data_IF_384693295929
#
_entry.id   IF_384693295929
#
_cell.length_a   1.000
_cell.length_b   1.000
_cell.length_c   1.000
_cell.angle_alpha   90.00
_cell.angle_beta   90.00
_cell.angle_gamma   90.00
#
_symmetry.space_group_name_H-M   'P 1'
#
loop_
_entity.id
_entity.type
_entity.pdbx_description
1 polymer ?
#
# COMPACT_ATOMS: atom_id res chain seq x y z
N UNK A 1 -35.14 -6.36 5.23
CA UNK A 1 -34.57 -5.15 4.48
C UNK A 1 -33.35 -4.43 4.76
N UNK A 2 -33.54 -3.51 6.62
CA UNK A 2 -32.18 -2.87 6.52
C UNK A 2 -30.91 -3.86 6.48
N UNK A 3 -31.00 -5.42 6.92
CA UNK A 3 -29.23 -6.37 6.31
C UNK A 3 -29.45 -6.35 5.16
N UNK A 4 -30.12 -6.54 4.46
CA UNK A 4 -30.29 -6.50 2.76
C UNK A 4 -29.38 -5.50 2.41
N UNK A 5 -29.84 -4.33 2.77
CA UNK A 5 -29.44 -2.87 2.67
C UNK A 5 -27.92 -2.63 2.43
N UNK A 6 -27.59 -3.25 3.92
CA UNK A 6 -26.46 -2.99 4.39
C UNK A 6 -25.14 -4.16 3.78
N UNK A 7 -25.71 -5.25 3.52
CA UNK A 7 -24.69 -6.26 2.30
C UNK A 7 -24.63 -5.53 1.34
N UNK A 8 -25.32 -4.90 0.47
CA UNK A 8 -24.98 -4.08 -0.88
C UNK A 8 -24.30 -3.00 -0.36
N UNK A 9 -24.18 -2.06 0.61
CA UNK A 9 -23.06 -1.42 0.59
C UNK A 9 -21.55 -2.00 1.00
N UNK A 10 -21.79 -2.95 1.59
CA UNK A 10 -20.57 -3.78 1.71
C UNK A 10 -19.97 -4.07 0.48
N UNK A 11 -20.80 -4.53 -0.44
CA UNK A 11 -20.26 -5.52 -2.04
C UNK A 11 -19.73 -4.41 -2.34
N UNK A 12 -20.65 -2.95 -2.62
CA UNK A 12 -20.23 -1.23 -3.70
C UNK A 12 -19.26 -0.95 -2.96
N UNK A 13 -18.60 -0.93 -1.24
CA UNK A 13 -17.55 -0.45 -0.91
C UNK A 13 -16.47 -1.53 -1.82
N UNK A 14 -16.50 -2.91 -1.65
CA UNK A 14 -15.41 -3.75 -1.75
C UNK A 14 -15.22 -3.59 -3.66
N UNK A 15 -16.38 -3.27 -3.99
CA UNK A 15 -16.27 -3.34 -5.74
C UNK A 15 -14.96 -1.76 -5.44
N UNK A 16 -15.84 -0.53 -5.20
CA UNK A 16 -14.73 0.18 -5.29
C UNK A 16 -13.77 0.21 -5.18
N UNK A 17 -13.18 -0.45 -3.90
CA UNK A 17 -11.87 -0.62 -3.33
C UNK A 17 -11.25 -1.59 -4.98
N UNK A 18 -11.77 -2.88 -5.41
CA UNK A 18 -11.31 -3.52 -6.27
C UNK A 18 -11.08 -2.95 -7.67
N UNK A 19 -11.53 -1.87 -8.00
CA UNK A 19 -11.54 -0.71 -9.11
C UNK A 19 -10.65 0.14 -9.08
N UNK A 20 -9.96 0.77 -7.52
CA UNK A 20 -8.80 1.84 -7.27
C UNK A 20 -8.03 0.95 -7.33
N UNK A 21 -7.44 0.31 -6.90
CA UNK A 21 -6.41 -1.05 -6.66
C UNK A 21 -5.77 -1.14 -8.81
N UNK A 22 -7.31 -1.76 -9.29
CA UNK A 22 -6.61 -2.16 -10.73
C UNK A 22 -6.41 -0.96 -11.55
N UNK A 23 -6.91 0.49 -11.22
CA UNK A 23 -7.06 1.55 -11.71
C UNK A 23 -5.30 1.66 -11.29
N UNK A 24 -5.01 1.56 -10.27
CA UNK A 24 -3.81 1.83 -9.89
C UNK A 24 -2.62 0.99 -10.50
N UNK A 25 -3.00 -0.58 -10.59
CA UNK A 25 -1.76 -0.73 -11.35
C UNK A 25 -1.55 -0.87 -12.49
N UNK A 26 -2.57 -0.66 -13.94
CA UNK A 26 -2.78 -0.17 -14.74
C UNK A 26 -1.86 1.21 -14.92
N UNK A 27 -1.94 2.31 -14.38
CA UNK A 27 -1.29 3.41 -14.01
C UNK A 27 0.52 2.80 -14.13
N UNK A 28 0.10 2.52 -13.47
CA UNK A 28 1.82 1.90 -12.60
C UNK A 28 2.35 1.38 -13.65
N UNK A 29 1.55 0.16 -14.37
CA UNK A 29 1.98 -0.60 -15.55
C UNK A 29 2.54 0.30 -16.77
N UNK A 30 1.59 1.02 -17.06
CA UNK A 30 1.88 2.14 -18.13
C UNK A 30 3.45 2.70 -18.22
N UNK A 31 3.61 3.50 -16.56
CA UNK A 31 4.62 4.53 -16.36
C UNK A 31 6.07 3.54 -15.85
N UNK A 32 5.24 2.61 -15.42
CA UNK A 32 7.02 1.47 -15.54
C UNK A 32 7.71 1.07 -17.29
N UNK A 33 6.62 0.97 -18.18
CA UNK A 33 7.34 0.46 -19.51
C UNK A 33 7.52 1.57 -19.96
N UNK A 34 6.83 3.37 -19.70
CA UNK A 34 7.42 4.27 -20.48
C UNK A 34 8.68 4.76 -19.71
N UNK A 35 8.64 4.38 -18.46
CA UNK A 35 9.97 5.17 -17.57
C UNK A 35 10.78 4.00 -17.64
N UNK A 36 10.97 2.90 -17.85
CA UNK A 36 11.88 1.39 -18.12
C UNK A 36 12.03 1.48 -16.12
N UNK A 37 11.29 2.32 -15.32
CA UNK A 37 11.33 1.70 -13.90
C UNK A 37 10.83 0.44 -13.38
N UNK A 38 11.52 -0.89 -13.69
CA UNK A 38 11.05 -2.23 -13.08
C UNK A 38 10.70 -2.30 -11.84
N UNK A 39 11.67 -1.93 -10.58
CA UNK A 39 11.51 -1.78 -9.47
C UNK A 39 10.19 -1.66 -9.52
N UNK A 40 9.06 -0.79 -9.76
CA UNK A 40 7.49 -1.16 -9.78
C UNK A 40 6.46 -2.49 -9.78
N UNK A 41 7.54 -3.33 -10.49
CA UNK A 41 6.76 -4.30 -10.60
C UNK A 41 5.80 -5.19 -9.52
N UNK A 42 6.94 -5.08 -8.27
CA UNK A 42 6.23 -5.91 -7.13
C UNK A 42 5.18 -4.92 -6.65
N UNK A 43 5.24 -3.64 -6.97
CA UNK A 43 3.88 -3.22 -6.23
C UNK A 43 2.67 -3.41 -7.39
N UNK A 44 2.77 -3.16 -8.48
CA UNK A 44 1.78 -3.44 -9.41
C UNK A 44 1.59 -4.80 -8.94
N UNK A 45 2.17 -6.24 -8.77
CA UNK A 45 1.63 -7.54 -8.41
C UNK A 45 0.60 -7.05 -7.27
N UNK A 46 1.36 -6.50 -6.26
CA UNK A 46 0.56 -6.30 -5.13
C UNK A 46 -0.92 -5.98 -5.14
N UNK A 47 -0.96 -5.13 -6.07
CA UNK A 47 -2.38 -4.86 -6.17
C UNK A 47 -3.34 -5.48 -7.07
N UNK A 48 -2.56 -5.81 -7.74
CA UNK A 48 -3.45 -7.03 -8.78
C UNK A 48 -3.67 -8.11 -7.97
N UNK A 49 -2.74 -8.84 -7.32
CA UNK A 49 -3.33 -9.93 -6.20
C UNK A 49 -4.34 -9.91 -5.16
N UNK A 50 -4.07 -8.50 -4.61
CA UNK A 50 -5.41 -7.87 -4.04
C UNK A 50 -6.22 -7.60 -4.28
N UNK A 51 -6.46 -7.55 -5.05
CA UNK A 51 -8.04 -7.06 -5.98
C UNK A 51 -7.90 -8.93 -6.62
N UNK A 52 -7.54 -9.91 -7.12
CA UNK A 52 -7.73 -11.50 -7.14
C UNK A 52 -8.25 -12.10 -6.40
N UNK A 53 -7.37 -11.61 -4.92
CA UNK A 53 -7.77 -12.41 -4.22
C UNK A 53 -9.35 -12.33 -3.02
N UNK A 54 -9.66 -10.83 -3.36
CA UNK A 54 -11.27 -10.29 -3.04
C UNK A 54 -12.33 -10.98 -4.03
N UNK A 55 -11.74 -11.01 -5.89
CA UNK A 55 -12.67 -11.37 -6.58
C UNK A 55 -12.98 -13.76 -6.12
N UNK A 56 -11.68 -13.86 -5.70
CA UNK A 56 -11.45 -14.82 -5.98
C UNK A 56 -12.13 -15.64 -4.06
N UNK A 57 -12.22 -15.11 -2.89
CA UNK A 57 -13.19 -14.91 -1.99
C UNK A 57 -14.31 -14.97 -2.26
N UNK A 58 -15.10 -14.10 -3.09
CA UNK A 58 -16.36 -13.89 -3.31
C UNK A 58 -16.93 -15.40 -3.92
N UNK A 59 -15.90 -16.33 -4.55
CA UNK A 59 -16.01 -17.71 -5.60
C UNK A 59 -15.83 -18.49 -4.05
N UNK A 60 -16.78 -19.26 -3.79
CA UNK A 60 -17.02 -20.54 -2.68
C UNK A 60 -15.83 -21.63 -3.43
N UNK A 61 -15.95 -21.95 -4.91
CA UNK A 61 -15.20 -23.19 -4.83
C UNK A 61 -13.55 -23.08 -5.41
N UNK A 62 -12.95 -22.23 -4.76
CA UNK A 62 -11.40 -21.76 -5.02
C UNK A 62 -11.14 -21.27 -3.41
N UNK A 63 -11.38 -21.61 -2.39
CA UNK A 63 -11.16 -21.45 -1.26
C UNK A 63 -9.28 -22.08 -1.00
N UNK A 64 -9.24 -22.82 -1.51
CA UNK A 64 -7.59 -23.33 -1.52
C UNK A 64 -6.76 -22.34 -2.01
N UNK A 65 -7.15 -21.97 -3.42
CA UNK A 65 -6.42 -20.55 -4.11
C UNK A 65 -6.14 -19.39 -3.59
N UNK A 66 -7.62 -19.29 -2.73
CA UNK A 66 -7.74 -18.23 -1.58
C UNK A 66 -6.41 -18.06 -0.39
N UNK A 67 -6.36 -18.86 0.03
CA UNK A 67 -5.40 -19.17 1.11
C UNK A 67 -4.13 -19.08 0.69
N UNK A 68 -3.79 -19.61 -0.68
CA UNK A 68 -2.34 -19.55 -1.41
C UNK A 68 -2.20 -17.99 -1.87
N UNK A 69 -3.22 -17.31 -2.68
CA UNK A 69 -2.83 -16.09 -2.38
C UNK A 69 -2.97 -14.69 -1.68
N UNK A 70 -3.54 -15.33 -0.46
CA UNK A 70 -3.49 -14.25 0.63
C UNK A 70 -1.88 -13.91 1.22
N UNK A 71 -0.80 -15.24 1.14
CA UNK A 71 -0.25 -15.29 1.66
C UNK A 71 1.18 -14.45 0.78
N UNK A 72 1.15 -13.53 -0.60
CA UNK A 72 2.08 -13.41 -1.30
C UNK A 72 1.70 -11.57 -1.44
N UNK A 73 1.17 -11.08 -1.55
CA UNK A 73 0.93 -9.27 -1.86
C UNK A 73 2.10 -8.56 -0.37
N UNK A 74 2.06 -9.10 1.00
CA UNK A 74 2.90 -8.33 2.19
C UNK A 74 3.91 -8.72 1.41
N UNK A 75 4.37 -9.47 0.87
CA UNK A 75 5.48 -10.30 0.65
C UNK A 75 6.07 -9.09 -0.49
N UNK A 76 5.16 -9.02 -1.26
CA UNK A 76 5.77 -8.51 -2.76
C UNK A 76 5.86 -6.33 -2.32
N UNK A 77 5.01 -6.28 -1.46
CA UNK A 77 4.85 -5.15 -0.75
C UNK A 77 6.40 -4.80 -0.33
N UNK A 78 6.76 -5.68 0.70
CA UNK A 78 8.13 -5.46 1.17
C UNK A 78 9.70 -5.48 0.26
N UNK A 79 9.11 -5.97 -1.10
CA UNK A 79 10.17 -6.39 -2.12
C UNK A 79 10.36 -4.50 -3.11
N UNK A 80 8.65 -4.15 -2.89
CA UNK A 80 8.94 -2.92 -3.48
C UNK A 80 9.62 -1.94 -2.34
N UNK A 81 9.30 -2.19 -1.30
CA UNK A 81 10.36 -1.21 -0.16
C UNK A 81 11.52 -1.03 -0.38
N UNK A 82 11.83 -2.41 -0.48
CA UNK A 82 13.40 -2.16 -0.72
C UNK A 82 13.82 -2.03 -2.15
N UNK A 83 13.30 -2.26 -3.13
CA UNK A 83 13.98 -2.00 -4.12
C UNK A 83 14.02 -0.38 -4.52
N UNK A 84 12.67 0.57 -4.10
CA UNK A 84 12.33 1.64 -4.21
C UNK A 84 13.38 2.60 -2.91
N UNK A 85 13.24 2.43 -2.15
CA UNK A 85 13.51 3.50 -1.11
C UNK A 85 15.02 3.10 -0.06
N UNK A 86 15.64 1.62 -0.94
CA UNK A 86 16.85 0.92 -0.34
C UNK A 86 17.89 0.87 -1.17
N UNK A 87 17.57 1.00 -2.41
CA UNK A 87 18.33 0.49 -3.93
C UNK A 87 20.04 1.01 -3.20
N UNK A 88 20.66 -0.01 -2.97
CA UNK A 88 22.08 -0.13 -2.81
C UNK A 88 22.33 0.73 -1.40
N UNK A 89 21.33 0.90 -0.65
CA UNK A 89 21.55 0.86 0.77
C UNK A 89 21.27 -0.27 1.94
N UNK A 90 21.88 -0.01 3.21
CA UNK A 90 21.22 -1.34 4.32
C UNK A 90 20.47 -1.19 4.55
N UNK A 91 19.55 -2.26 4.89
CA UNK A 91 18.16 -2.26 5.42
C UNK A 91 17.89 -3.29 6.13
N UNK A 92 17.01 -3.68 7.02
CA UNK A 92 16.16 -4.40 7.92
C UNK A 92 15.71 -5.66 7.09
N UNK A 93 15.40 -5.04 5.62
CA UNK A 93 14.58 -5.70 4.67
C UNK A 93 14.80 -7.47 4.80
N UNK A 94 16.18 -7.83 4.45
CA UNK A 94 16.15 -9.19 5.10
C UNK A 94 15.81 -9.92 5.76
N UNK A 95 15.88 -9.36 7.20
CA UNK A 95 14.88 -9.54 8.22
C UNK A 95 13.31 -9.81 8.13
N UNK A 96 12.91 -9.21 7.89
CA UNK A 96 11.48 -8.96 7.72
C UNK A 96 11.10 -9.92 6.70
N UNK A 97 11.88 -10.11 5.98
CA UNK A 97 11.28 -10.72 4.32
C UNK A 97 11.37 -12.14 4.96
N UNK A 98 12.29 -12.87 5.93
CA UNK A 98 12.26 -14.09 6.56
C UNK A 98 11.55 -14.44 7.45
N UNK A 99 11.40 -13.45 8.54
CA UNK A 99 10.57 -13.40 9.30
C UNK A 99 9.08 -13.72 8.49
N UNK A 100 8.30 -12.75 7.66
CA UNK A 100 7.45 -12.83 6.62
C UNK A 100 6.95 -14.18 6.12
N UNK A 101 8.11 -14.82 5.39
CA UNK A 101 7.99 -15.85 5.20
C UNK A 101 7.51 -17.45 5.96
N UNK A 102 8.15 -16.86 6.58
CA UNK A 102 8.67 -18.17 7.69
C UNK A 102 6.91 -18.22 8.72
N UNK A 103 6.43 -17.16 8.66
CA UNK A 103 5.06 -16.91 9.47
C UNK A 103 3.96 -16.93 8.78
N UNK A 104 3.96 -16.54 7.14
CA UNK A 104 3.35 -16.85 6.41
C UNK A 104 3.03 -18.51 6.25
N UNK A 105 4.12 -19.00 6.13
CA UNK A 105 3.99 -20.49 5.69
C UNK A 105 3.34 -21.18 6.82
N UNK A 106 3.48 -21.10 7.89
CA UNK A 106 3.32 -21.26 9.08
C UNK A 106 1.23 -20.65 9.25
N UNK A 107 0.99 -20.07 8.92
CA UNK A 107 -0.28 -19.37 8.50
C UNK A 107 -1.42 -20.35 7.78
N UNK A 108 -0.33 -20.26 6.44
CA UNK A 108 -1.14 -21.16 5.52
C UNK A 108 -1.28 -22.62 5.76
N UNK A 109 -0.07 -23.10 6.68
CA UNK A 109 0.08 -24.59 6.84
C UNK A 109 -1.52 -24.86 7.82
N UNK A 110 -1.74 -23.90 9.42
CA UNK A 110 -2.85 -23.85 9.99
C UNK A 110 -4.23 -24.05 9.16
N UNK A 111 -3.66 -23.06 8.26
CA UNK A 111 -5.69 -22.74 7.50
C UNK A 111 -5.64 -24.07 6.83
N UNK A 112 -4.73 -24.74 6.07
CA UNK A 112 -4.60 -26.27 5.25
C UNK A 112 -5.62 -26.73 6.20
N UNK A 113 -4.67 -26.97 7.17
CA UNK A 113 -4.88 -28.12 8.42
C UNK A 113 -6.72 -28.22 9.00
N UNK A 114 -6.62 -27.14 9.60
CA UNK A 114 -8.21 -26.45 10.46
C UNK A 114 -8.89 -26.01 9.88
N UNK A 115 -8.95 -25.32 8.89
CA UNK A 115 -10.05 -25.04 7.98
C UNK A 115 -10.31 -23.42 8.41
N UNK A 116 -9.23 -22.59 8.74
CA UNK A 116 -9.80 -21.46 9.60
C UNK A 116 -9.40 -20.47 8.41
N UNK A 117 -10.51 -19.58 8.46
CA UNK A 117 -10.88 -18.35 7.12
C UNK A 117 -10.85 -17.16 8.45
N UNK A 118 -10.31 -15.73 8.13
CA UNK A 118 -10.07 -14.89 8.57
C UNK A 118 -10.85 -13.81 7.50
N UNK A 119 -11.89 -13.09 7.36
CA UNK A 119 -13.18 -13.21 8.05
C UNK A 119 -13.67 -14.54 8.55
N UNK A 120 -14.47 -15.27 9.43
CA UNK A 120 -15.00 -16.91 9.56
C UNK A 120 -16.27 -17.11 8.63
N UNK A 121 -15.94 -18.07 8.18
CA UNK A 121 -17.21 -18.65 7.58
C UNK A 121 -18.67 -19.27 8.30
N UNK A 122 -17.90 -20.14 9.27
CA UNK A 122 -18.48 -21.26 10.09
C UNK A 122 -17.67 -20.78 11.73
N UNK A 123 -19.00 -21.46 12.45
CA UNK A 123 -18.20 -21.15 14.21
C UNK A 123 -16.69 -21.97 14.04
N UNK A 124 -16.41 -21.19 15.05
CA UNK A 124 -14.71 -22.16 15.45
C UNK A 124 -15.42 -22.92 16.38
N UNK A 125 -14.33 -23.97 16.64
CA UNK A 125 -14.43 -24.65 18.07
C UNK A 125 -13.34 -24.21 19.01
N UNK A 126 -13.99 -24.09 20.21
CA UNK A 126 -12.70 -23.73 21.13
C UNK A 126 -11.49 -23.91 21.02
N UNK A 127 -11.61 -25.40 20.76
CA UNK A 127 -10.22 -26.58 20.77
C UNK A 127 -9.29 -25.65 19.75
N UNK A 128 -9.55 -25.51 18.55
CA UNK A 128 -8.97 -24.35 17.73
C UNK A 128 -8.85 -23.04 18.08
N UNK A 129 -9.11 -22.45 19.33
CA UNK A 129 -9.20 -20.65 19.17
C UNK A 129 -6.96 -20.38 19.29
N UNK A 130 -6.29 -21.04 19.70
CA UNK A 130 -5.15 -20.72 19.64
C UNK A 130 -4.52 -20.96 18.37
N UNK A 131 -5.04 -21.76 17.64
CA UNK A 131 -4.66 -21.07 16.14
C UNK A 131 -5.15 -20.44 15.38
N UNK A 132 -6.63 -19.81 15.55
CA UNK A 132 -7.12 -18.33 15.27
C UNK A 132 -6.55 -17.15 15.89
N UNK A 133 -6.31 -17.38 16.90
CA UNK A 133 -4.75 -16.44 17.83
C UNK A 133 -3.67 -16.32 17.10
N UNK A 134 -2.89 -17.62 16.55
CA UNK A 134 -1.96 -17.56 15.67
C UNK A 134 -2.06 -17.18 14.32
N UNK A 135 -2.88 -17.27 13.78
CA UNK A 135 -3.41 -16.39 12.64
C UNK A 135 -3.40 -15.11 12.30
N UNK A 136 -4.02 -14.22 13.59
CA UNK A 136 -3.85 -12.97 13.77
C UNK A 136 -2.41 -12.65 13.74
N UNK A 137 -1.78 -13.44 15.27
CA UNK A 137 -0.55 -12.45 15.16
C UNK A 137 0.16 -12.56 13.81
N UNK A 138 0.05 -13.51 12.97
CA UNK A 138 0.66 -13.55 11.54
C UNK A 138 0.38 -12.68 10.77
N UNK A 139 -1.34 -12.42 10.69
CA UNK A 139 -1.96 -11.10 9.85
C UNK A 139 -0.86 -9.86 10.16
N UNK A 140 -1.25 -9.80 11.71
CA UNK A 140 -0.45 -8.64 12.15
C UNK A 140 0.98 -8.30 12.25
N UNK A 141 1.74 -9.08 12.47
CA UNK A 141 3.37 -9.28 11.75
C UNK A 141 3.04 -8.96 10.22
N UNK A 142 2.25 -9.68 9.35
CA UNK A 142 2.54 -8.97 8.26
C UNK A 142 2.35 -7.51 7.82
N UNK A 143 1.20 -7.52 8.64
CA UNK A 143 0.25 -5.43 8.17
C UNK A 143 1.29 -4.77 8.54
N UNK A 144 2.24 -5.12 9.99
CA UNK A 144 3.57 -4.58 10.65
C UNK A 144 4.50 -4.54 9.87
N UNK A 145 5.26 -5.37 9.52
CA UNK A 145 6.56 -5.43 8.60
C UNK A 145 6.39 -4.93 6.78
N UNK A 146 5.23 -4.59 6.65
CA UNK A 146 4.67 -4.22 5.06
C UNK A 146 4.20 -3.19 5.00
N UNK A 147 3.04 -2.80 5.59
CA UNK A 147 1.91 -1.60 5.85
C UNK A 147 2.64 -0.33 6.67
N UNK A 148 3.44 -0.77 8.11
CA UNK A 148 3.48 0.18 8.62
C UNK A 148 5.03 0.33 8.51
N UNK A 149 5.93 -0.21 7.71
CA UNK A 149 7.17 0.06 7.07
C UNK A 149 7.32 0.98 5.87
N UNK A 150 6.72 0.51 5.22
CA UNK A 150 6.17 1.21 3.98
C UNK A 150 6.18 3.16 4.59
N UNK A 151 4.47 2.92 5.73
CA UNK A 151 4.24 3.98 6.27
C UNK A 151 4.94 4.64 6.69
N UNK A 152 6.56 4.65 7.49
CA UNK A 152 7.31 4.91 8.35
C UNK A 152 8.34 5.55 7.25
N UNK A 153 9.01 4.59 6.38
CA UNK A 153 9.87 4.94 5.28
C UNK A 153 9.43 5.95 4.21
N UNK A 154 8.11 6.04 4.04
CA UNK A 154 7.27 6.93 2.85
C UNK A 154 7.70 8.48 3.54
N UNK A 155 7.08 8.45 4.89
CA UNK A 155 7.01 10.32 5.99
C UNK A 155 9.03 9.98 5.97
N UNK A 156 9.76 9.50 6.29
CA UNK A 156 10.81 9.51 6.22
C UNK A 156 11.96 10.29 5.00
N UNK A 157 10.92 9.51 3.58
CA UNK A 157 11.39 9.95 2.93
C UNK A 157 11.05 11.49 2.13
N UNK A 158 9.27 11.70 2.92
CA UNK A 158 8.80 12.87 2.42
C UNK A 158 9.31 14.30 3.69
N UNK A 159 10.54 13.68 4.65
CA UNK A 159 11.36 14.80 5.05
C UNK A 159 11.95 15.05 4.73
N UNK A 160 12.92 13.91 3.98
CA UNK A 160 14.27 14.86 3.41
C UNK A 160 13.85 15.25 1.78
N UNK A 161 12.94 15.24 1.24
CA UNK A 161 12.62 15.45 0.17
C UNK A 161 11.97 17.39 0.17
N UNK A 162 11.76 17.66 1.57
CA UNK A 162 11.55 18.60 1.69
C UNK A 162 12.14 20.23 1.19
N UNK A 163 13.42 19.95 1.37
CA UNK A 163 14.27 20.77 1.01
C UNK A 163 15.02 20.64 -0.07
N UNK A 164 14.58 19.80 -0.63
CA UNK A 164 15.03 19.45 -2.63
C UNK A 164 14.06 20.08 -2.85
N UNK A 165 14.78 21.01 -4.07
CA UNK A 165 13.82 21.74 -4.95
C UNK A 165 12.98 20.83 -6.59
N UNK A 166 12.17 19.72 -5.65
CA UNK A 166 11.49 19.15 -6.55
C UNK A 166 9.85 19.98 -6.56
N UNK A 167 9.28 19.61 -7.61
CA UNK A 167 7.52 19.50 -7.70
C UNK A 167 6.80 19.09 -6.26
N UNK A 168 6.48 20.23 -5.85
CA UNK A 168 5.98 19.74 -4.46
C UNK A 168 4.52 18.79 -4.60
N UNK A 169 4.26 18.09 -5.78
CA UNK A 169 3.32 17.24 -5.46
C UNK A 169 3.78 15.87 -5.58
N UNK A 170 4.84 15.54 -5.95
CA UNK A 170 5.84 14.39 -5.38
C UNK A 170 5.76 14.51 -3.86
N UNK A 171 6.46 15.44 -3.31
CA UNK A 171 6.83 15.62 -2.05
C UNK A 171 5.27 14.82 -1.31
N UNK A 172 4.28 15.51 -1.19
CA UNK A 172 2.79 15.36 -1.25
C UNK A 172 2.26 13.81 -1.40
N UNK A 173 2.75 13.27 -2.55
CA UNK A 173 2.62 11.87 -2.92
C UNK A 173 3.69 10.73 -1.32
N UNK A 174 4.71 11.42 -1.21
CA UNK A 174 5.03 10.39 -0.02
C UNK A 174 4.50 10.26 1.59
N UNK A 175 3.98 11.55 1.57
CA UNK A 175 3.16 12.28 2.41
C UNK A 175 1.84 11.25 3.03
N UNK A 176 1.03 11.61 1.53
CA UNK A 176 0.00 10.61 1.41
C UNK A 176 0.15 9.03 1.67
N UNK A 177 1.26 8.10 0.64
CA UNK A 177 1.28 7.37 0.73
C UNK A 177 1.82 6.38 2.80
N UNK A 178 2.28 7.38 2.83
CA UNK A 178 2.93 7.73 4.42
C UNK A 178 1.75 7.77 5.66
N UNK A 179 1.52 8.63 5.62
CA UNK A 179 0.09 8.61 6.32
C UNK A 179 -1.25 7.21 6.02
N UNK A 180 -1.88 7.04 4.84
CA UNK A 180 -2.43 5.82 4.35
C UNK A 180 -2.04 4.31 4.92
N UNK A 181 -0.92 4.22 4.84
CA UNK A 181 0.15 3.19 4.97
C UNK A 181 -0.57 2.81 6.85
N UNK A 182 0.48 3.76 7.39
CA UNK A 182 0.06 3.49 9.07
C UNK A 182 -1.44 3.25 9.54
N UNK A 183 -2.14 4.05 8.80
CA UNK A 183 -3.49 4.05 9.33
C UNK A 183 -4.05 2.80 9.12
N UNK A 184 -3.86 1.92 7.56
CA UNK A 184 -4.21 0.73 7.66
C UNK A 184 -3.41 -0.13 8.31
N UNK A 185 -1.52 -0.07 8.20
CA UNK A 185 -1.71 -1.28 9.35
C UNK A 185 -2.06 -1.13 10.87
N UNK A 186 -2.38 -0.09 11.58
CA UNK A 186 -2.82 0.00 12.89
C UNK A 186 -4.74 -0.86 12.58
N UNK A 187 -5.27 -0.48 11.59
CA UNK A 187 -6.69 -1.00 11.09
C UNK A 187 -6.67 -2.63 12.24
N UNK A 188 -5.24 -3.36 11.80
CA UNK A 188 -5.28 -4.80 12.05
C UNK A 188 -5.99 -5.16 13.51
N UNK A 189 -5.23 -4.08 14.41
CA UNK A 189 -5.69 -4.10 16.10
C UNK A 189 -6.89 -4.71 16.53
N UNK A 190 -7.83 -4.13 15.22
CA UNK A 190 -9.44 -4.17 15.39
C UNK A 190 -10.09 -5.47 15.25
N UNK A 191 -9.19 -6.42 14.76
CA UNK A 191 -9.28 -7.96 14.68
C UNK A 191 -9.51 -8.94 15.83
N UNK A 192 -8.26 -7.68 17.00
CA UNK A 192 -8.58 -8.54 18.60
C UNK A 192 -9.68 -8.06 19.26
N UNK A 193 -10.34 -7.36 18.77
CA UNK A 193 -11.99 -6.95 19.58
C UNK A 193 -13.32 -7.89 19.17
N UNK A 194 -12.78 -8.53 18.29
CA UNK A 194 -14.06 -9.30 17.71
C UNK A 194 -13.71 -10.77 18.51
N UNK A 195 -14.98 -10.91 18.92
CA UNK A 195 -14.92 -12.54 19.37
C UNK A 195 -14.40 -13.71 18.23
N UNK A 196 -13.77 -14.76 18.45
CA UNK A 196 -13.38 -15.36 17.91
C UNK A 196 -14.60 -16.39 17.25
N UNK A 197 -16.07 -16.50 17.66
CA UNK A 197 -16.73 -16.75 16.87
C UNK A 197 -17.75 -15.93 15.72
N UNK A 198 -17.37 -14.82 15.81
CA UNK A 198 -17.65 -13.93 14.93
C UNK A 198 -17.90 -13.96 12.96
N UNK A 199 -19.13 -13.83 13.19
CA UNK A 199 -19.24 -14.42 11.24
C UNK A 199 -19.71 -13.58 10.76
N UNK A 200 -19.14 -12.82 9.58
CA UNK A 200 -19.42 -11.56 9.42
C UNK A 200 -21.13 -11.53 8.80
N UNK A 201 -22.08 -10.41 9.04
CA UNK A 201 -23.64 -10.23 8.47
C UNK A 201 -24.36 -11.13 9.03
N UNK A 202 -24.31 -11.83 10.30
CA UNK A 202 -25.21 -12.65 10.72
C UNK A 202 -26.14 -11.71 12.32
N UNK A 203 -25.33 -10.17 12.29
CA UNK A 203 -25.68 -9.40 13.48
C UNK A 203 -25.63 -8.00 12.87
N UNK A 204 -26.26 -6.86 13.50
CA UNK A 204 -25.94 -5.73 13.66
C UNK A 204 -24.78 -5.28 14.06
N UNK A 205 -24.23 -5.85 14.76
CA UNK A 205 -22.84 -5.78 15.28
C UNK A 205 -21.63 -6.13 14.12
N UNK A 206 -21.87 -7.16 13.95
CA UNK A 206 -21.01 -7.92 12.79
C UNK A 206 -20.86 -7.25 11.14
N UNK A 207 -22.01 -6.70 10.88
CA UNK A 207 -22.30 -6.23 9.74
C UNK A 207 -21.39 -4.32 10.09
N UNK A 208 -21.72 -3.92 11.24
CA UNK A 208 -20.84 -2.71 11.61
C UNK A 208 -19.39 -2.80 11.43
N UNK A 209 -19.08 -4.36 12.55
CA UNK A 209 -17.54 -4.10 12.31
C UNK A 209 -17.15 -4.56 11.12
N UNK A 210 -17.56 -4.93 10.28
CA UNK A 210 -17.19 -5.28 8.59
C UNK A 210 -17.01 -4.11 7.82
N UNK A 211 -18.16 -3.41 8.09
CA UNK A 211 -18.30 -2.05 7.56
C UNK A 211 -16.90 -0.94 8.20
N UNK A 212 -16.68 -0.85 9.18
CA UNK A 212 -15.45 -0.20 9.70
C UNK A 212 -14.32 -0.91 8.92
N UNK A 213 -14.26 -2.26 9.03
CA UNK A 213 -13.00 -2.63 8.04
C UNK A 213 -12.48 -2.45 7.02
N UNK A 214 -13.92 -2.16 6.49
CA UNK A 214 -14.05 -2.40 4.46
C UNK A 214 -13.80 -0.52 4.43
N UNK A 215 -13.93 -0.34 5.18
CA UNK A 215 -13.75 1.84 5.38
C UNK A 215 -12.33 1.96 5.38
N UNK A 216 -11.35 1.02 6.36
CA UNK A 216 -10.23 1.53 6.17
C UNK A 216 -9.30 1.10 4.89
N UNK A 217 -9.90 -0.19 4.31
CA UNK A 217 -9.36 -0.95 3.06
C UNK A 217 -9.22 0.19 2.05
N UNK A 218 -10.99 0.37 1.73
CA UNK A 218 -11.75 1.75 0.96
C UNK A 218 -10.72 3.44 0.83
N UNK A 219 -9.88 3.38 2.37
CA UNK A 219 -9.86 4.77 2.62
C UNK A 219 -8.40 4.33 2.13
N UNK A 220 -7.34 2.91 2.60
CA UNK A 220 -6.00 3.10 1.83
C UNK A 220 -6.10 2.84 0.28
N UNK A 221 -7.04 2.57 -0.40
CA UNK A 221 -7.11 2.42 -2.01
C UNK A 221 -7.16 3.24 -2.80
N UNK A 222 -8.20 4.20 -2.19
CA UNK A 222 -8.66 5.67 -2.41
C UNK A 222 -6.83 6.82 -2.28
N UNK A 223 -6.52 6.85 -1.30
CA UNK A 223 -5.03 7.10 -0.84
C UNK A 223 -4.10 6.88 -1.51
N UNK A 224 -3.46 5.80 -1.92
CA UNK A 224 -3.25 5.15 -3.13
C UNK A 224 -3.72 5.64 -4.49
N UNK A 225 -4.55 5.41 -5.03
CA UNK A 225 -4.99 6.03 -6.14
C UNK A 225 -4.41 7.46 -6.70
N UNK A 226 -4.91 8.19 -5.35
CA UNK A 226 -4.39 9.72 -5.08
C UNK A 226 -2.86 10.33 -5.24
N UNK A 227 -2.62 9.17 -4.80
CA UNK A 227 -1.06 9.50 -4.52
C UNK A 227 -0.11 9.09 -5.80
N UNK A 228 -0.15 7.75 -6.40
CA UNK A 228 -0.18 7.39 -7.90
C UNK A 228 0.01 7.92 -8.91
N UNK A 229 -1.81 8.16 -9.21
CA UNK A 229 -2.01 8.63 -10.48
C UNK A 229 -2.05 9.95 -10.57
N UNK A 230 -2.35 10.74 -9.00
CA UNK A 230 -2.23 12.15 -8.75
C UNK A 230 -3.01 13.05 -9.94
N UNK A 231 -4.58 13.51 -9.54
CA UNK A 231 -4.96 13.56 -10.34
C UNK A 231 -4.65 15.86 -10.78
N UNK A 232 -4.74 15.89 -11.75
CA UNK A 232 -4.47 17.49 -12.52
C UNK A 232 -4.66 18.37 -11.69
N UNK A 233 -5.87 18.31 -10.98
CA UNK A 233 -6.19 19.30 -10.11
C UNK A 233 -5.54 19.11 -8.69
N UNK A 234 -5.12 18.33 -8.54
CA UNK A 234 -4.50 18.40 -7.20
C UNK A 234 -2.64 18.64 -7.14
N UNK A 235 -2.32 18.00 -8.64
CA UNK A 235 -0.96 18.66 -9.02
C UNK A 235 -0.71 20.28 -9.14
N UNK A 236 -1.63 20.74 -9.71
CA UNK A 236 -1.59 22.16 -9.80
C UNK A 236 -1.91 22.93 -8.54
N UNK A 237 -2.88 22.45 -7.64
CA UNK A 237 -3.18 23.32 -6.31
C UNK A 237 -1.19 22.63 -5.84
N UNK A 238 -1.24 21.92 -5.69
CA UNK A 238 -0.01 21.66 -4.70
C UNK A 238 1.58 22.50 -5.73
N UNK A 239 1.56 22.35 -7.01
CA UNK A 239 2.32 23.64 -7.48
C UNK A 239 2.42 25.02 -7.54
N UNK A 240 1.18 25.44 -6.69
CA UNK A 240 0.47 26.87 -7.24
C UNK A 240 1.97 27.77 -6.61
N UNK A 241 2.92 27.48 -5.96
CA UNK A 241 3.74 28.40 -5.70
C UNK A 241 5.09 28.06 -6.00
N UNK A 242 5.26 26.58 -6.74
CA UNK A 242 6.37 26.23 -7.51
C UNK A 242 7.02 27.13 -8.47
N UNK A 243 7.41 27.92 -8.86
CA UNK A 243 8.40 28.14 -10.00
C UNK A 243 9.44 26.77 -10.59
N UNK A 244 8.84 26.10 -11.90
CA UNK A 244 9.81 25.33 -12.48
C UNK A 244 11.11 26.44 -12.58
N UNK A 245 11.98 26.02 -12.21
CA UNK A 245 13.52 25.95 -12.45
C UNK A 245 13.36 25.80 -13.95
N UNK A 246 13.14 26.46 -14.59
CA UNK A 246 13.41 26.24 -16.52
C UNK A 246 15.29 25.94 -16.01
N UNK A 247 15.65 24.24 -17.02
CA UNK A 247 17.13 24.81 -16.61
C UNK A 247 16.95 25.65 -17.39
N UNK A 248 17.81 26.80 -17.45
CA UNK A 248 18.08 27.83 -17.83
C UNK A 248 18.84 27.05 -18.90
N UNK A 249 18.25 27.41 -20.25
CA UNK A 249 18.60 27.41 -21.28
C UNK A 249 19.35 28.54 -21.25
N UNK A 250 20.55 29.07 -21.11
CA UNK A 250 21.21 30.51 -21.31
C UNK A 250 21.52 30.38 -22.94
N UNK A 251 20.92 31.60 -22.92
CA UNK A 251 21.26 31.92 -24.57
C UNK A 251 22.40 32.46 -24.50
N UNK A 252 22.90 32.06 -25.71
CA UNK A 252 24.61 32.15 -26.16
C UNK A 252 24.96 33.35 -25.78
N UNK A 253 24.92 34.32 -25.43
CA UNK A 253 24.54 35.82 -24.63
C UNK A 253 24.80 35.93 -23.43
N UNK A 254 23.81 35.34 -22.61
CA UNK A 254 24.21 35.28 -21.24
C UNK A 254 25.02 34.19 -21.17
N UNK A 255 25.85 33.14 -21.36
CA UNK A 255 26.63 32.35 -21.25
C UNK A 255 27.55 33.25 -21.52
N UNK A 256 28.21 34.25 -22.42
CA UNK A 256 28.78 34.90 -22.95
C UNK A 256 29.45 35.80 -21.94
N UNK A 257 28.35 36.70 -21.67
CA UNK A 257 29.04 37.59 -20.64
C UNK A 257 28.78 37.09 -18.85
N UNK A 258 28.65 35.40 -18.70
CA UNK A 258 29.07 34.93 -17.24
C UNK A 258 30.32 34.82 -17.87
N UNK A 259 30.99 34.34 -18.95
CA UNK A 259 32.32 33.86 -19.15
C UNK A 259 33.05 35.54 -19.36
N UNK A 260 32.78 36.57 -19.63
CA UNK A 260 33.30 37.59 -19.42
C UNK A 260 33.57 37.92 -18.01
N UNK A 261 32.79 37.94 -17.08
CA UNK A 261 32.77 37.90 -15.63
C UNK A 261 34.12 37.39 -15.08
N UNK A 262 33.73 35.45 -15.21
CA UNK A 262 34.71 35.28 -14.76
C UNK A 262 36.24 35.00 -15.05
N UNK A 263 36.22 35.71 -16.22
CA UNK A 263 37.58 36.39 -16.93
C UNK A 263 37.92 37.25 -16.31
N UNK A 264 36.93 38.32 -15.89
CA UNK A 264 37.04 39.84 -15.26
C UNK A 264 37.64 39.39 -13.93
N UNK A 265 37.29 38.50 -13.08
CA UNK A 265 37.74 37.78 -12.21
C UNK A 265 38.79 37.07 -11.87
N UNK A 266 39.47 36.53 -12.46
CA UNK A 266 40.41 35.46 -12.69
C UNK A 266 41.74 36.60 -13.22
N UNK A 267 41.48 37.77 -14.20
CA UNK A 267 42.14 38.41 -14.49
C UNK A 267 42.94 39.60 -13.26
N UNK A 268 42.34 39.58 -11.67
CA UNK A 268 42.73 40.39 -11.05
C UNK A 268 43.62 39.42 -9.65
N UNK A 269 43.61 38.08 -10.01
CA UNK A 269 44.99 37.55 -9.12
C UNK A 269 45.80 37.46 -9.68
#
# INVERSE_FOLDING_TARGET
>A
MLLQTFEVILLSMQVVWIILQLIVSAFLLVKMFQTKQYNLLPLILFFILNSIRMIIYAFTPYIILYLIIIQIPNILLLIFIKLTFFRNKKSPFKFFLITLILVRSIDLWIRLQYGITIPMREPLDESYLIYYYSILLSISLSFLFSHLWLGIVSIKYYKSLKSIKIEPWIKKRYQIIGIASIIYAFSIFLYYVIPYNFIPGQDLFSIIFVAILTSFVVFYSSAMFIAWVMPTRLKTYFNKDYQIISDKEFEENELLELIKEDLKKNSHK
#
